data_IF_898975995199
#
_entry.id   IF_898975995199
#
_cell.length_a   1.000
_cell.length_b   1.000
_cell.length_c   1.000
_cell.angle_alpha   90.00
_cell.angle_beta   90.00
_cell.angle_gamma   90.00
#
_symmetry.space_group_name_H-M   'P 1'
#
loop_
_entity.id
_entity.type
_entity.pdbx_description
1 polymer ?
#
# COMPACT_ATOMS: atom_id res chain seq x y z
N UNK A 1 40.67 34.19 37.34
CA UNK A 1 40.70 33.36 36.17
C UNK A 1 39.12 32.71 36.55
N UNK A 2 38.26 32.64 35.92
CA UNK A 2 37.08 32.14 36.09
C UNK A 2 36.90 31.03 35.40
N UNK A 3 36.82 29.57 35.80
CA UNK A 3 36.43 28.25 35.19
C UNK A 3 35.17 28.79 34.84
N UNK A 4 34.80 28.47 33.46
CA UNK A 4 33.70 28.25 33.14
C UNK A 4 33.22 26.94 33.33
N UNK A 5 32.19 27.22 33.49
CA UNK A 5 31.60 25.22 34.48
C UNK A 5 31.51 24.34 33.17
N UNK A 6 32.59 23.70 33.66
CA UNK A 6 32.18 21.57 32.65
C UNK A 6 30.97 21.48 32.64
N UNK A 7 29.77 22.26 33.08
CA UNK A 7 28.59 21.85 32.80
C UNK A 7 27.04 22.10 32.52
N UNK A 8 27.76 22.49 31.04
CA UNK A 8 27.17 22.08 29.89
C UNK A 8 27.24 21.32 28.92
N UNK A 9 28.34 20.33 29.05
CA UNK A 9 28.22 19.21 27.78
C UNK A 9 27.29 18.36 28.37
N UNK A 10 26.71 18.31 29.77
CA UNK A 10 25.43 17.20 30.31
C UNK A 10 24.68 17.22 30.05
N UNK A 11 24.09 18.26 29.61
CA UNK A 11 22.70 18.53 29.72
C UNK A 11 22.26 17.93 27.77
N UNK A 12 22.74 18.07 27.42
CA UNK A 12 22.38 17.40 25.72
C UNK A 12 22.25 15.82 25.22
N UNK A 13 22.42 14.82 26.42
CA UNK A 13 21.95 13.58 26.20
C UNK A 13 20.75 13.29 26.57
N UNK A 14 19.64 14.36 27.06
CA UNK A 14 18.28 14.28 27.21
C UNK A 14 17.31 14.67 26.20
N UNK A 15 17.47 14.00 25.51
CA UNK A 15 16.73 14.68 24.25
C UNK A 15 15.92 13.50 23.97
N UNK A 16 14.61 13.70 24.87
CA UNK A 16 13.38 12.82 24.79
C UNK A 16 13.06 12.25 23.46
N UNK A 17 13.93 10.68 23.70
CA UNK A 17 13.31 9.75 22.33
C UNK A 17 12.37 10.41 21.65
N UNK A 18 12.31 10.94 20.52
CA UNK A 18 11.24 11.46 19.19
C UNK A 18 9.71 10.06 19.52
N UNK A 19 8.87 10.68 20.05
CA UNK A 19 8.04 10.13 20.22
C UNK A 19 7.59 9.19 18.56
N UNK A 20 7.43 8.30 19.41
CA UNK A 20 6.59 7.39 18.01
C UNK A 20 5.30 6.97 18.34
N UNK A 21 4.83 8.03 16.87
CA UNK A 21 3.09 7.64 17.55
C UNK A 21 2.74 5.97 17.39
N UNK A 22 1.70 5.71 18.02
CA UNK A 22 1.59 4.29 18.36
C UNK A 22 0.56 4.22 17.19
N UNK A 23 1.11 3.35 16.13
CA UNK A 23 0.10 3.04 15.53
C UNK A 23 -0.50 2.31 15.44
N UNK A 24 -2.09 1.90 14.71
CA UNK A 24 -2.96 0.90 15.31
C UNK A 24 -2.96 -0.09 13.95
N UNK A 25 -3.13 -1.20 13.75
CA UNK A 25 -2.60 -2.15 13.06
C UNK A 25 -4.27 -3.17 12.81
N UNK A 26 -4.83 -3.05 11.65
CA UNK A 26 -5.99 -3.58 11.86
C UNK A 26 -5.52 -4.87 10.33
N UNK A 27 -6.26 -5.84 10.35
CA UNK A 27 -6.03 -7.38 9.41
C UNK A 27 -7.27 -6.97 9.00
N UNK A 28 -6.98 -6.43 7.93
CA UNK A 28 -8.74 -6.41 6.83
C UNK A 28 -9.07 -7.46 6.17
N UNK A 29 -7.43 -8.88 5.87
CA UNK A 29 -8.08 -9.58 5.12
C UNK A 29 -6.57 -10.66 5.74
N UNK A 30 -6.88 -11.66 5.75
CA UNK A 30 -5.44 -13.12 5.76
C UNK A 30 -5.80 -13.90 4.65
N UNK A 31 -4.05 -14.49 4.98
CA UNK A 31 -4.06 -15.46 3.98
C UNK A 31 -4.42 -15.38 2.36
N UNK A 32 -3.93 -14.62 2.00
CA UNK A 32 -3.12 -14.19 0.50
C UNK A 32 -2.18 -14.60 0.17
N UNK A 33 -2.10 -15.49 -1.25
CA UNK A 33 -1.07 -16.13 -1.46
C UNK A 33 -0.50 -15.07 -2.52
N UNK A 34 0.96 -14.66 -2.23
CA UNK A 34 2.01 -13.89 -2.29
C UNK A 34 1.26 -12.43 -2.65
N UNK A 35 0.77 -11.20 -1.75
CA UNK A 35 -0.03 -10.21 -2.73
C UNK A 35 1.10 -9.12 -2.96
N UNK A 36 0.89 -8.80 -4.36
CA UNK A 36 2.14 -8.12 -5.17
C UNK A 36 1.73 -6.79 -5.12
N UNK A 37 0.30 -6.14 -5.75
CA UNK A 37 -0.33 -4.82 -5.57
C UNK A 37 -1.32 -4.88 -5.37
N UNK A 38 -1.91 -3.36 -5.12
CA UNK A 38 -3.08 -2.90 -4.88
C UNK A 38 -3.72 -1.82 -5.41
N UNK A 39 -4.91 -1.79 -5.74
CA UNK A 39 -5.47 0.05 -6.39
C UNK A 39 -6.84 -0.21 -5.73
N UNK A 40 -7.29 1.47 -5.39
CA UNK A 40 -8.81 1.50 -4.39
C UNK A 40 -9.46 2.13 -5.92
N UNK A 41 -10.55 1.55 -5.85
CA UNK A 41 -11.86 1.80 -6.56
C UNK A 41 -12.34 2.89 -5.81
N UNK A 42 -12.89 3.40 -6.86
CA UNK A 42 -13.93 4.49 -6.55
C UNK A 42 -15.04 3.98 -5.88
N UNK A 43 -15.77 5.22 -5.16
CA UNK A 43 -17.75 5.13 -4.44
C UNK A 43 -17.25 4.12 -3.50
N UNK A 44 -16.50 3.83 -3.03
CA UNK A 44 -16.55 2.84 -1.58
C UNK A 44 -16.44 1.22 -2.03
N UNK A 45 -15.97 0.99 -3.70
CA UNK A 45 -16.33 0.00 -4.07
C UNK A 45 -15.23 -1.35 -3.86
N UNK A 46 -14.14 -0.92 -2.93
CA UNK A 46 -13.29 -1.73 -2.40
C UNK A 46 -11.83 -1.20 -3.21
N UNK A 47 -10.96 -3.18 -3.10
CA UNK A 47 -9.55 -2.82 -3.60
C UNK A 47 -9.45 -3.89 -3.95
N UNK A 48 -8.77 -3.24 -5.29
CA UNK A 48 -8.13 -4.97 -6.43
C UNK A 48 -7.18 -4.83 -5.75
N UNK A 49 -6.46 -6.31 -5.58
CA UNK A 49 -5.28 -6.98 -5.07
C UNK A 49 -4.76 -7.78 -6.06
N UNK A 50 -3.79 -7.92 -6.35
CA UNK A 50 -2.88 -8.94 -7.18
C UNK A 50 -2.28 -9.64 -6.30
N UNK A 51 -2.07 -11.02 -6.81
CA UNK A 51 -1.65 -12.67 -6.03
C UNK A 51 -0.58 -12.73 -7.39
N UNK A 52 0.55 -12.73 -6.81
CA UNK A 52 1.99 -12.84 -7.99
C UNK A 52 1.83 -14.12 -8.65
N UNK A 53 1.03 -15.40 -8.25
CA UNK A 53 0.47 -16.48 -9.17
C UNK A 53 -0.32 -16.36 -10.09
N UNK A 54 -0.85 -15.19 -10.49
CA UNK A 54 -1.56 -14.72 -11.79
C UNK A 54 -3.39 -14.65 -11.67
N UNK A 55 -3.66 -14.45 -10.10
CA UNK A 55 -5.20 -13.89 -9.76
C UNK A 55 -5.34 -12.69 -9.27
N UNK A 56 -5.76 -11.72 -9.75
CA UNK A 56 -6.86 -10.44 -9.58
C UNK A 56 -8.23 -10.99 -8.75
N UNK A 57 -7.82 -10.39 -7.42
CA UNK A 57 -9.09 -10.22 -6.53
C UNK A 57 -9.66 -9.15 -6.21
N UNK A 58 -10.73 -8.85 -6.06
CA UNK A 58 -11.68 -7.56 -5.39
C UNK A 58 -12.03 -7.83 -3.93
N UNK A 59 -11.33 -7.26 -3.04
CA UNK A 59 -12.09 -7.04 -1.32
C UNK A 59 -12.47 -5.91 -1.35
N UNK A 60 -13.67 -6.19 -0.42
CA UNK A 60 -14.45 -5.37 -0.38
C UNK A 60 -14.76 -5.28 1.50
N UNK A 61 -15.14 -4.03 2.46
CA UNK A 61 -15.51 -4.42 3.74
C UNK A 61 -16.68 -4.81 3.84
N UNK A 62 -17.25 -6.02 4.76
CA UNK A 62 -18.20 -7.27 5.00
C UNK A 62 -18.48 -7.74 4.10
N UNK A 63 -18.02 -8.01 3.11
CA UNK A 63 -18.25 -9.06 2.01
C UNK A 63 -16.52 -9.86 1.83
N UNK A 64 -15.71 -9.59 2.16
CA UNK A 64 -14.33 -10.33 1.87
C UNK A 64 -13.70 -10.16 0.70
N UNK A 65 -12.75 -11.46 0.24
CA UNK A 65 -12.39 -11.51 -0.81
C UNK A 65 -13.38 -12.28 -1.87
N UNK A 66 -13.03 -11.32 -3.29
CA UNK A 66 -14.03 -12.46 -4.18
C UNK A 66 -13.01 -13.38 -4.65
N UNK A 67 -14.11 -13.55 -5.09
CA UNK A 67 -13.51 -14.92 -6.46
C UNK A 67 -12.11 -14.48 -7.09
N UNK A 68 -11.36 -15.23 -8.08
CA UNK A 68 -10.78 -14.62 -9.29
C UNK A 68 -11.52 -13.69 -10.76
N UNK A 69 -10.78 -12.61 -10.95
CA UNK A 69 -11.71 -11.61 -11.80
C UNK A 69 -11.22 -12.22 -13.07
N UNK A 70 -11.96 -12.57 -14.26
CA UNK A 70 -11.78 -13.34 -15.29
C UNK A 70 -11.24 -12.41 -15.83
N UNK A 71 -10.59 -12.32 -17.64
CA UNK A 71 -10.05 -11.85 -18.35
C UNK A 71 -8.25 -10.86 -18.04
N UNK A 72 -7.84 -12.00 -16.77
CA UNK A 72 -6.15 -11.75 -16.61
C UNK A 72 -5.72 -12.23 -17.27
N UNK A 73 -4.08 -11.53 -17.70
CA UNK A 73 -3.52 -12.59 -18.75
C UNK A 73 -3.14 -13.86 -17.89
N UNK A 74 -2.55 -14.57 -18.52
CA UNK A 74 -2.06 -15.48 -18.17
C UNK A 74 -0.59 -15.05 -17.58
N UNK A 75 0.85 -15.55 -17.00
CA UNK A 75 1.93 -15.39 -16.54
C UNK A 75 2.70 -16.28 -16.12
N UNK A 76 4.06 -15.69 -16.05
CA UNK A 76 5.28 -16.37 -16.15
C UNK A 76 5.18 -16.30 -14.01
N UNK A 77 4.63 -17.22 -13.30
CA UNK A 77 4.70 -16.97 -11.89
C UNK A 77 6.39 -17.87 -11.35
N UNK A 78 6.97 -17.21 -11.75
CA UNK A 78 8.57 -18.23 -11.38
C UNK A 78 9.55 -16.78 -10.33
N UNK A 79 10.42 -17.44 -9.80
CA UNK A 79 11.39 -16.52 -8.88
C UNK A 79 10.23 -14.77 -8.36
N UNK A 80 10.60 -13.89 -9.00
CA UNK A 80 10.46 -12.58 -9.02
C UNK A 80 9.12 -12.43 -10.02
N UNK A 81 8.88 -13.19 -11.00
CA UNK A 81 7.60 -13.29 -11.85
C UNK A 81 6.51 -14.07 -11.79
N UNK A 82 5.39 -12.31 -11.87
CA UNK A 82 3.95 -12.79 -11.91
C UNK A 82 3.09 -12.18 -12.45
N UNK A 83 1.96 -12.22 -12.33
CA UNK A 83 1.36 -11.16 -11.80
C UNK A 83 1.63 -9.63 -11.05
N UNK A 84 2.07 -8.83 -11.26
CA UNK A 84 2.57 -7.74 -10.51
C UNK A 84 1.50 -6.22 -10.18
N UNK A 85 1.87 -5.09 -10.53
CA UNK A 85 1.28 -4.34 -10.34
C UNK A 85 -0.15 -4.30 -11.00
N UNK A 86 -1.34 -3.03 -10.38
CA UNK A 86 -2.36 -2.57 -11.22
C UNK A 86 -2.70 -1.34 -11.06
N UNK A 87 -3.00 -1.09 -11.64
CA UNK A 87 -3.26 0.65 -11.53
C UNK A 87 -4.58 0.77 -12.32
N UNK A 88 -5.30 1.99 -11.71
CA UNK A 88 -6.92 2.17 -12.36
C UNK A 88 -6.41 3.47 -13.52
N UNK A 89 -6.71 3.39 -15.07
CA UNK A 89 -6.31 4.54 -15.86
C UNK A 89 -7.21 5.56 -15.15
N UNK A 90 -6.28 6.84 -15.56
CA UNK A 90 -7.05 7.89 -15.52
C UNK A 90 -8.32 8.04 -16.67
N UNK A 91 -9.11 8.53 -16.32
CA UNK A 91 -10.29 8.82 -17.36
C UNK A 91 -9.60 10.14 -17.47
N UNK A 92 -9.37 10.28 -18.66
CA UNK A 92 -9.13 12.11 -19.42
C UNK A 92 -10.27 11.95 -19.84
N UNK A 93 -11.02 13.35 -19.84
CA UNK A 93 -12.51 13.96 -20.73
C UNK A 93 -11.15 13.63 -22.63
N UNK A 94 -11.79 13.08 -22.88
CA UNK A 94 -12.13 13.26 -24.50
C UNK A 94 -11.96 14.88 -25.05
N UNK A 95 -11.18 15.75 -25.47
CA UNK A 95 -11.13 16.74 -25.74
C UNK A 95 -12.56 16.74 -26.88
N UNK A 96 -13.84 16.61 -26.65
CA UNK A 96 -14.71 16.75 -27.62
C UNK A 96 -14.78 17.91 -27.95
N UNK A 97 -14.24 18.29 -29.40
CA UNK A 97 -14.69 20.04 -30.50
C UNK A 97 -13.68 19.86 -31.55
N UNK A 98 -14.63 19.33 -32.46
CA UNK A 98 -15.57 20.83 -33.17
C UNK A 98 -16.24 19.80 -34.55
N UNK A 99 -17.17 20.76 -35.26
CA UNK A 99 -17.67 21.02 -36.29
C UNK A 99 -18.62 19.66 -36.91
#
# INVERSE_FOLDING_TARGET
MRPIPLLLILSALALPALSQAAVRVEVLQNRLAQPWGMAFLPDDQGILITLRGGELKRWQPGKGLSAPIAGVPQVWANGQGGLLDVALARISPSRGGCG
#
